data_IF_263053512653
#
_entry.id   IF_263053512653
#
_cell.length_a   1.000
_cell.length_b   1.000
_cell.length_c   1.000
_cell.angle_alpha   90.00
_cell.angle_beta   90.00
_cell.angle_gamma   90.00
#
_symmetry.space_group_name_H-M   'P 1'
#
loop_
_entity.id
_entity.type
_entity.pdbx_description
1 polymer ?
#
# COMPACT_ATOMS: atom_id res chain seq x y z
N UNK A 1 18.92 5.81 11.88
CA UNK A 1 19.62 5.56 13.57
C UNK A 1 19.95 6.17 14.85
N UNK A 2 19.52 7.81 13.97
CA UNK A 2 19.65 9.14 15.07
C UNK A 2 18.52 9.20 16.16
N UNK A 3 17.32 8.19 15.43
CA UNK A 3 15.85 8.38 16.02
C UNK A 3 16.22 8.08 17.78
N UNK A 4 16.95 7.08 17.63
CA UNK A 4 16.58 6.33 19.49
C UNK A 4 17.50 7.24 20.41
N UNK A 5 18.12 8.35 19.80
CA UNK A 5 18.72 9.56 20.52
C UNK A 5 16.97 10.26 20.78
N UNK A 6 16.36 10.62 19.92
CA UNK A 6 15.31 11.95 20.16
C UNK A 6 14.33 11.31 21.31
N UNK A 7 14.41 10.14 21.65
CA UNK A 7 13.29 9.68 22.52
C UNK A 7 13.72 8.93 23.67
N UNK A 8 13.32 9.60 24.84
CA UNK A 8 14.04 9.02 25.65
C UNK A 8 13.07 8.36 26.50
N UNK A 9 11.69 7.26 25.63
CA UNK A 9 11.38 6.20 26.91
C UNK A 9 11.92 5.28 26.37
N UNK A 10 11.43 4.08 26.97
CA UNK A 10 11.56 2.72 27.01
C UNK A 10 10.81 1.96 25.84
N UNK A 11 10.18 2.73 24.33
CA UNK A 11 9.47 1.88 23.28
C UNK A 11 10.31 2.89 22.53
N UNK A 12 10.97 2.25 21.40
CA UNK A 12 10.97 2.83 20.13
C UNK A 12 9.51 3.72 19.44
N UNK A 13 10.05 4.89 18.85
CA UNK A 13 8.62 5.40 18.40
C UNK A 13 8.02 5.10 16.69
N UNK A 14 6.60 5.09 16.87
CA UNK A 14 6.10 4.68 15.78
C UNK A 14 6.65 5.49 14.40
N UNK A 15 6.76 4.44 13.50
CA UNK A 15 7.40 5.34 12.32
C UNK A 15 6.46 4.90 11.31
N UNK A 16 5.51 5.55 10.77
CA UNK A 16 4.62 5.38 9.06
C UNK A 16 5.44 5.78 8.02
N UNK A 17 5.17 5.22 6.99
CA UNK A 17 5.62 5.62 5.41
C UNK A 17 6.30 4.60 4.76
N UNK A 18 6.85 4.55 3.90
CA UNK A 18 7.53 4.11 2.71
C UNK A 18 8.85 3.97 2.28
N UNK A 19 9.52 3.20 1.78
CA UNK A 19 10.30 3.16 0.68
C UNK A 19 9.92 3.07 -0.92
N UNK A 20 10.25 4.16 -1.53
CA UNK A 20 9.94 4.07 -2.99
C UNK A 20 11.07 2.33 -3.63
N UNK A 21 10.13 1.89 -4.62
CA UNK A 21 10.99 0.26 -5.01
C UNK A 21 12.10 0.85 -5.28
N UNK A 22 12.79 2.40 -6.22
CA UNK A 22 13.79 2.28 -6.47
C UNK A 22 14.84 2.80 -5.70
N UNK A 23 15.01 2.46 -4.21
CA UNK A 23 15.46 2.91 -3.51
C UNK A 23 16.36 1.69 -3.18
N UNK A 24 16.05 0.28 -3.73
CA UNK A 24 17.34 -0.70 -3.81
C UNK A 24 18.52 -0.31 -4.65
N UNK A 25 18.36 0.83 -5.52
CA UNK A 25 19.80 1.13 -6.28
C UNK A 25 21.17 1.94 -5.44
N UNK A 26 20.66 2.02 -3.72
CA UNK A 26 21.65 2.50 -2.84
C UNK A 26 22.10 1.14 -2.28
N UNK A 27 21.81 0.14 -2.50
CA UNK A 27 22.53 -1.28 -2.16
C UNK A 27 22.75 -2.41 -3.34
N UNK A 28 22.18 -2.19 -4.77
CA UNK A 28 22.65 -2.73 -6.14
C UNK A 28 23.02 -2.10 -7.56
N UNK A 29 23.54 -2.52 -8.16
CA UNK A 29 23.88 -2.11 -9.05
C UNK A 29 22.67 -2.34 -9.94
N UNK A 30 22.40 -1.35 -10.42
CA UNK A 30 20.56 -1.47 -11.54
C UNK A 30 20.93 -0.98 -13.14
N UNK A 31 20.35 -1.41 -13.71
CA UNK A 31 20.48 0.01 -15.15
C UNK A 31 19.86 0.79 -14.65
N UNK A 32 19.91 1.83 -15.49
CA UNK A 32 19.32 3.66 -15.61
C UNK A 32 17.75 3.38 -15.25
N UNK A 33 17.14 3.67 -14.03
CA UNK A 33 15.51 4.05 -14.06
C UNK A 33 15.10 4.97 -14.97
N UNK A 34 14.30 4.60 -16.08
CA UNK A 34 13.52 5.90 -16.44
C UNK A 34 12.93 6.99 -15.70
N UNK A 35 13.29 8.21 -15.51
CA UNK A 35 12.16 9.03 -14.66
C UNK A 35 10.71 9.23 -14.80
N UNK A 36 9.91 8.53 -13.42
CA UNK A 36 8.52 8.32 -13.57
C UNK A 36 7.83 9.90 -13.79
N UNK A 37 6.51 9.50 -13.65
CA UNK A 37 5.47 11.09 -13.71
C UNK A 37 5.63 11.29 -12.45
N UNK A 38 6.04 10.89 -11.20
CA UNK A 38 6.44 11.12 -9.99
C UNK A 38 7.28 11.34 -9.71
N UNK A 39 7.00 12.33 -8.35
CA UNK A 39 8.13 12.94 -7.75
C UNK A 39 8.57 12.49 -6.34
N UNK A 40 8.18 11.17 -6.06
CA UNK A 40 8.16 10.50 -4.66
C UNK A 40 9.20 10.12 -3.93
N UNK A 41 9.84 10.61 -3.46
CA UNK A 41 10.91 10.47 -2.30
C UNK A 41 11.62 8.61 -2.48
N UNK A 42 12.84 8.70 -2.37
CA UNK A 42 13.66 7.76 -1.84
C UNK A 42 12.92 6.77 -0.76
N UNK A 43 12.76 7.83 0.17
CA UNK A 43 12.01 7.24 0.91
C UNK A 43 11.28 8.59 2.14
N UNK A 44 9.93 8.43 2.15
CA UNK A 44 9.13 9.39 3.61
C UNK A 44 8.86 8.52 4.50
N UNK A 45 9.11 9.29 5.86
CA UNK A 45 8.44 8.34 7.18
C UNK A 45 7.80 9.82 8.25
N UNK A 46 6.82 9.59 8.41
CA UNK A 46 6.33 9.81 9.41
C UNK A 46 6.84 9.69 11.17
N UNK A 47 7.08 10.02 12.16
CA UNK A 47 7.40 10.06 13.58
C UNK A 47 5.92 10.82 13.90
N UNK A 48 4.99 9.38 14.98
CA UNK A 48 4.10 10.17 14.78
C UNK A 48 4.35 10.27 16.55
N UNK A 49 3.55 11.14 16.56
CA UNK A 49 3.62 11.78 18.16
C UNK A 49 2.41 11.13 18.80
N UNK A 50 1.20 10.50 18.30
CA UNK A 50 0.46 9.88 18.39
C UNK A 50 0.03 9.15 18.18
N UNK A 51 -0.30 7.43 18.70
CA UNK A 51 -0.88 6.24 17.85
C UNK A 51 -2.09 5.87 18.76
N UNK A 52 -3.02 5.97 17.64
CA UNK A 52 -4.04 5.08 18.10
C UNK A 52 -4.79 3.53 17.54
N UNK A 53 -4.64 2.73 18.12
CA UNK A 53 -4.25 1.66 17.84
C UNK A 53 -5.86 0.93 18.51
N UNK A 54 -6.32 0.16 17.05
CA UNK A 54 -8.04 -0.17 17.38
C UNK A 54 -7.71 -1.80 16.79
N UNK A 55 -7.75 -2.61 18.22
CA UNK A 55 -8.27 -3.94 18.09
C UNK A 55 -9.66 -4.28 17.78
N UNK A 56 -10.17 -4.62 16.47
CA UNK A 56 -11.06 -5.02 15.96
C UNK A 56 -12.06 -6.86 16.76
N UNK A 57 -10.80 -7.34 16.67
CA UNK A 57 -11.27 -8.70 17.54
C UNK A 57 -11.65 -8.40 18.83
N UNK A 58 -10.68 -7.90 19.71
CA UNK A 58 -11.44 -7.67 21.27
C UNK A 58 -11.96 -6.43 21.27
N UNK A 59 -12.08 -5.59 20.45
CA UNK A 59 -13.05 -4.26 20.32
C UNK A 59 -12.48 -3.25 21.15
N UNK A 60 -11.35 -3.34 21.18
CA UNK A 60 -10.61 -2.75 22.34
C UNK A 60 -9.50 -1.58 21.91
N UNK A 61 -9.47 0.05 21.97
CA UNK A 61 -9.04 0.89 21.14
C UNK A 61 -7.98 1.20 22.80
N UNK A 62 -6.96 1.68 22.39
CA UNK A 62 -5.45 1.94 22.84
C UNK A 62 -5.24 3.21 22.57
N UNK A 63 -4.81 4.20 22.77
CA UNK A 63 -3.46 5.51 22.38
C UNK A 63 -2.52 5.98 23.51
N UNK A 64 -1.36 5.87 22.64
CA UNK A 64 -0.38 6.48 23.25
C UNK A 64 0.51 7.38 22.72
N UNK A 65 0.90 8.60 23.36
CA UNK A 65 1.65 9.47 22.74
C UNK A 65 2.92 9.81 23.29
N UNK A 66 3.80 10.36 22.96
CA UNK A 66 5.35 11.41 23.58
C UNK A 66 4.70 12.61 24.30
N UNK A 67 5.16 12.92 25.67
CA UNK A 67 4.76 14.30 26.31
C UNK A 67 4.11 15.03 26.02
N UNK A 68 2.52 14.18 26.10
CA UNK A 68 1.04 14.55 26.01
C UNK A 68 0.44 14.40 27.49
N UNK A 69 -0.43 15.66 27.54
CA UNK A 69 -1.20 15.50 29.16
C UNK A 69 -2.01 14.01 28.55
N UNK A 70 -2.49 12.94 29.44
CA UNK A 70 -3.54 11.57 28.96
C UNK A 70 -4.30 12.24 28.89
N UNK A 71 -5.21 13.45 29.39
CA UNK A 71 -6.07 14.38 29.59
C UNK A 71 -6.92 14.56 27.63
N UNK A 72 -5.78 15.65 27.49
CA UNK A 72 -5.66 15.79 26.01
C UNK A 72 -5.75 14.83 24.94
N UNK A 73 -5.67 13.72 25.02
CA UNK A 73 -5.11 12.76 24.41
C UNK A 73 -6.79 11.72 24.41
N UNK A 74 -7.39 11.50 25.92
CA UNK A 74 -8.64 11.47 26.02
C UNK A 74 -9.68 12.03 25.43
N UNK A 75 -9.57 13.38 25.20
CA UNK A 75 -10.72 14.28 24.78
C UNK A 75 -10.32 14.38 22.97
N UNK A 76 -9.13 14.36 22.66
CA UNK A 76 -9.36 13.85 21.02
C UNK A 76 -9.84 12.01 20.72
N UNK A 77 -9.60 11.21 21.47
CA UNK A 77 -10.51 10.21 21.15
C UNK A 77 -12.20 10.32 21.42
N UNK A 78 -12.59 11.28 22.31
CA UNK A 78 -13.70 11.13 22.38
C UNK A 78 -14.30 12.58 21.23
N UNK A 79 -13.33 13.45 20.98
CA UNK A 79 -13.67 14.18 19.22
C UNK A 79 -13.63 13.34 18.30
N UNK A 80 -12.80 11.84 18.10
CA UNK A 80 -12.80 11.13 17.13
C UNK A 80 -13.84 10.23 17.16
N UNK A 81 -14.59 9.95 17.99
CA UNK A 81 -15.55 9.25 18.43
C UNK A 81 -16.77 9.76 18.05
N UNK A 82 -17.10 10.87 18.40
CA UNK A 82 -18.45 12.08 17.47
C UNK A 82 -17.75 12.00 16.35
N UNK A 83 -16.75 12.14 15.49
CA UNK A 83 -16.52 12.32 14.22
C UNK A 83 -16.91 11.70 13.06
N UNK A 84 -17.42 10.11 13.62
CA UNK A 84 -17.42 9.30 12.53
C UNK A 84 -18.70 9.75 11.83
N UNK A 85 -17.95 9.80 10.30
CA UNK A 85 -18.87 10.56 9.22
C UNK A 85 -19.99 9.38 8.73
N UNK A 86 -21.04 9.71 9.09
CA UNK A 86 -22.48 8.60 8.73
C UNK A 86 -21.80 8.18 7.17
N UNK A 87 -22.84 7.11 7.04
CA UNK A 87 -22.23 5.98 5.83
C UNK A 87 -22.55 6.92 4.78
N UNK A 88 -21.40 6.74 3.89
CA UNK A 88 -21.25 7.61 2.55
C UNK A 88 -22.36 8.06 1.76
N UNK A 89 -22.81 8.76 1.56
CA UNK A 89 -23.89 9.24 0.58
C UNK A 89 -23.33 8.39 -0.54
N UNK A 90 -24.35 7.35 -1.15
CA UNK A 90 -23.99 6.70 -2.56
C UNK A 90 -23.22 8.00 -3.60
N UNK A 91 -21.93 7.86 -4.37
CA UNK A 91 -21.33 8.66 -4.76
C UNK A 91 -22.58 9.15 -6.21
N UNK A 92 -22.31 10.14 -6.34
CA UNK A 92 -23.80 10.76 -7.41
C UNK A 92 -22.64 10.46 -8.97
N UNK A 93 -23.85 9.92 -9.58
CA UNK A 93 -23.42 8.81 -11.33
C UNK A 93 -22.27 9.69 -11.53
N UNK A 94 -21.13 9.31 -11.45
CA UNK A 94 -19.91 9.76 -12.23
C UNK A 94 -19.78 10.17 -13.24
N UNK A 95 -19.77 11.50 -14.18
CA UNK A 95 -19.23 11.72 -15.14
C UNK A 95 -17.93 11.07 -15.57
N UNK A 96 -18.14 10.43 -17.10
CA UNK A 96 -16.39 9.60 -17.23
C UNK A 96 -15.32 10.22 -16.95
N UNK A 97 -14.54 9.53 -15.89
CA UNK A 97 -13.25 9.77 -16.04
C UNK A 97 -12.14 9.31 -16.97
N UNK A 98 -11.60 10.33 -17.18
CA UNK A 98 -10.63 10.78 -18.39
C UNK A 98 -9.31 9.90 -17.54
N UNK A 99 -9.04 8.58 -17.98
CA UNK A 99 -7.56 7.54 -17.58
C UNK A 99 -6.68 8.32 -18.26
N UNK A 100 -5.56 8.76 -17.96
CA UNK A 100 -4.33 8.93 -19.26
C UNK A 100 -3.31 7.70 -18.75
N UNK A 101 -3.40 6.55 -19.71
CA UNK A 101 -2.17 5.11 -19.72
C UNK A 101 -0.58 5.97 -20.02
N UNK A 102 0.25 5.48 -19.27
CA UNK A 102 1.88 6.19 -19.42
C UNK A 102 2.24 5.39 -20.48
N UNK A 103 1.66 4.53 -20.98
CA UNK A 103 1.58 3.58 -22.44
C UNK A 103 0.42 3.13 -23.28
N UNK A 104 0.36 3.20 -24.45
CA UNK A 104 -0.72 2.89 -24.90
C UNK A 104 -1.30 1.14 -25.40
N UNK A 105 -2.48 0.84 -25.27
CA UNK A 105 -2.44 -1.10 -25.18
C UNK A 105 -1.74 -1.65 -25.92
N UNK A 106 -1.63 -1.29 -27.21
CA UNK A 106 -1.12 -2.10 -28.27
C UNK A 106 0.75 -2.10 -27.79
N UNK A 107 1.38 -1.06 -27.42
CA UNK A 107 2.78 -0.91 -27.02
C UNK A 107 2.57 -2.23 -26.04
N UNK A 108 1.87 -1.67 -24.82
CA UNK A 108 1.59 -2.80 -23.36
C UNK A 108 1.39 -4.21 -23.95
N UNK A 109 0.50 -4.80 -24.61
CA UNK A 109 0.32 -6.05 -25.27
C UNK A 109 2.00 -6.73 -26.26
N UNK A 110 2.73 -5.68 -26.48
CA UNK A 110 4.10 -6.02 -27.55
C UNK A 110 4.69 -6.68 -26.02
N UNK A 111 4.76 -5.48 -25.25
CA UNK A 111 5.77 -6.34 -24.17
C UNK A 111 5.95 -7.29 -23.44
N UNK A 112 4.24 -7.71 -23.06
CA UNK A 112 3.75 -8.59 -22.42
C UNK A 112 4.53 -10.17 -23.58
N UNK A 113 4.10 -10.00 -24.56
CA UNK A 113 4.63 -11.29 -25.95
C UNK A 113 6.15 -11.28 -25.69
N UNK A 114 6.79 -10.26 -25.83
CA UNK A 114 8.09 -9.83 -25.60
C UNK A 114 8.28 -10.57 -24.39
N UNK A 115 8.18 -10.40 -23.30
CA UNK A 115 8.16 -11.21 -21.84
C UNK A 115 8.09 -12.87 -22.13
N UNK A 116 6.91 -13.18 -22.50
CA UNK A 116 6.77 -14.31 -23.09
C UNK A 116 7.39 -15.41 -23.56
N UNK A 117 8.43 -14.18 -24.39
CA UNK A 117 9.30 -15.03 -25.19
C UNK A 117 10.50 -15.37 -24.31
N UNK A 118 11.02 -14.76 -23.09
CA UNK A 118 11.88 -14.65 -22.10
C UNK A 118 11.47 -15.65 -21.46
N UNK A 119 10.19 -15.66 -21.09
CA UNK A 119 10.00 -17.10 -20.12
C UNK A 119 9.90 -18.61 -20.48
N UNK A 120 9.83 -18.57 -21.97
CA UNK A 120 9.77 -19.33 -22.94
C UNK A 120 11.46 -20.02 -23.07
N UNK A 121 12.37 -19.16 -23.27
CA UNK A 121 13.56 -19.12 -23.50
C UNK A 121 14.50 -19.36 -22.14
N UNK A 122 13.69 -19.64 -20.91
CA UNK A 122 14.17 -20.01 -19.89
C UNK A 122 15.09 -18.99 -18.93
N UNK A 123 14.83 -17.00 -19.32
CA UNK A 123 15.99 -16.54 -18.98
C UNK A 123 15.52 -16.11 -17.67
N UNK A 124 13.67 -16.17 -17.41
CA UNK A 124 13.38 -15.74 -16.40
C UNK A 124 12.27 -16.87 -15.58
N UNK A 125 11.29 -16.79 -14.94
CA UNK A 125 10.31 -17.84 -14.49
C UNK A 125 9.10 -17.31 -14.56
N UNK A 126 9.32 -15.93 -14.20
CA UNK A 126 8.48 -14.92 -13.61
C UNK A 126 8.77 -13.86 -14.06
N UNK A 127 7.47 -12.82 -14.62
CA UNK A 127 7.45 -10.89 -14.86
C UNK A 127 6.30 -10.63 -14.46
N UNK A 128 6.49 -9.34 -13.63
CA UNK A 128 4.96 -8.49 -13.32
C UNK A 128 4.98 -7.41 -14.47
N UNK A 129 4.46 -6.87 -16.13
CA UNK A 129 4.76 -6.31 -16.50
C UNK A 129 3.88 -4.97 -16.21
N UNK A 130 4.32 -3.64 -16.35
CA UNK A 130 3.03 -2.50 -15.34
C UNK A 130 2.97 -1.30 -16.33
N UNK A 131 1.77 -0.43 -16.34
CA UNK A 131 1.75 0.58 -16.71
C UNK A 131 1.29 1.43 -16.02
N UNK A 132 1.40 2.77 -15.54
CA UNK A 132 0.33 3.85 -15.05
C UNK A 132 -0.67 4.38 -15.19
N UNK A 133 -1.74 4.37 -14.62
CA UNK A 133 -3.21 5.34 -15.08
C UNK A 133 -2.94 6.79 -14.42
N UNK A 134 -3.29 7.45 -14.64
CA UNK A 134 -3.32 9.44 -14.01
C UNK A 134 -5.07 9.56 -13.93
N UNK A 135 -5.37 9.69 -13.61
CA UNK A 135 -6.98 10.60 -13.71
C UNK A 135 -6.92 11.59 -12.41
N UNK A 136 -7.72 12.42 -12.54
CA UNK A 136 -8.08 13.22 -11.50
C UNK A 136 -8.32 13.26 -10.55
N UNK A 137 -7.79 13.35 -9.23
CA UNK A 137 -8.42 13.13 -7.49
C UNK A 137 -8.35 13.99 -6.71
N UNK A 138 -9.08 14.84 -6.63
CA UNK A 138 -9.41 16.36 -6.26
C UNK A 138 -9.24 15.87 -4.12
N UNK A 139 -9.28 14.33 -4.24
CA UNK A 139 -10.29 14.20 -2.64
C UNK A 139 -9.41 12.72 -3.19
N UNK A 140 -8.31 12.36 -1.90
CA UNK A 140 -7.02 11.20 -2.23
C UNK A 140 -7.60 10.17 -1.09
N UNK A 141 -8.22 11.20 0.00
CA UNK A 141 -9.11 10.24 1.07
C UNK A 141 -10.39 9.57 0.78
N UNK A 142 -10.88 10.36 0.10
CA UNK A 142 -12.58 9.60 -0.13
C UNK A 142 -12.07 8.58 -1.19
N UNK A 143 -11.11 8.49 -2.53
CA UNK A 143 -11.12 7.70 -3.16
C UNK A 143 -10.61 6.47 -2.17
N UNK A 144 -9.28 6.64 -1.32
CA UNK A 144 -8.84 5.58 -0.42
C UNK A 144 -10.68 5.06 -0.05
N UNK A 145 -11.08 5.24 0.38
CA UNK A 145 -12.20 5.27 1.01
C UNK A 145 -13.02 4.09 0.01
N UNK A 146 -13.49 4.71 -1.30
CA UNK A 146 -13.53 3.74 -2.14
C UNK A 146 -12.79 2.37 -2.64
N UNK A 147 -11.91 2.71 -2.92
CA UNK A 147 -10.50 1.58 -2.70
C UNK A 147 -11.45 0.62 -1.51
N UNK A 148 -11.62 1.04 -0.19
CA UNK A 148 -11.35 -0.11 0.82
C UNK A 148 -12.80 -0.98 0.53
N UNK A 149 -13.98 -0.26 0.50
CA UNK A 149 -14.91 -0.63 -0.23
C UNK A 149 -15.11 -1.50 -1.55
N UNK A 150 -14.22 -1.45 -2.23
CA UNK A 150 -14.73 -1.91 -3.42
C UNK A 150 -13.62 -3.02 -3.79
N UNK A 151 -12.09 -2.99 -3.36
CA UNK A 151 -11.11 -4.09 -2.92
C UNK A 151 -10.77 -4.06 -1.73
N UNK A 152 -10.93 -4.17 -0.45
CA UNK A 152 -10.76 -4.94 0.43
C UNK A 152 -9.53 -5.83 0.47
N UNK A 153 -8.39 -5.48 1.06
CA UNK A 153 -7.19 -6.32 1.30
C UNK A 153 -7.01 -6.76 2.77
N UNK A 154 -5.95 -7.49 3.47
CA UNK A 154 -5.44 -7.64 4.16
C UNK A 154 -4.44 -6.45 4.96
N UNK A 155 -3.47 -5.81 3.61
CA UNK A 155 -2.88 -4.59 4.12
C UNK A 155 -3.70 -2.88 3.66
N UNK A 156 -4.48 -2.57 3.77
CA UNK A 156 -4.92 -1.40 3.70
C UNK A 156 -4.05 -0.05 4.57
N UNK A 157 -3.35 0.73 3.65
CA UNK A 157 -2.80 2.01 4.09
C UNK A 157 -3.00 3.04 3.64
N UNK A 158 -3.07 4.19 4.21
CA UNK A 158 -3.49 5.72 4.26
C UNK A 158 -2.00 6.56 4.84
N UNK A 159 -1.45 7.51 4.29
CA UNK A 159 -0.22 8.10 4.50
C UNK A 159 -0.04 9.55 3.83
N UNK A 160 -0.43 10.60 4.87
CA UNK A 160 -0.24 11.79 3.86
C UNK A 160 1.12 12.65 4.72
N UNK A 161 1.93 12.80 3.73
CA UNK A 161 3.61 13.40 3.73
C UNK A 161 3.39 14.46 3.70
N UNK A 162 4.45 15.47 3.12
CA UNK A 162 4.56 16.74 3.19
C UNK A 162 3.81 17.20 1.56
N UNK A 163 4.14 16.11 0.75
CA UNK A 163 4.09 16.62 -0.69
C UNK A 163 3.28 15.83 -1.10
N UNK A 164 2.63 14.67 -1.02
CA UNK A 164 2.13 13.33 -1.60
C UNK A 164 1.17 12.63 -0.22
N UNK A 165 0.05 11.87 -1.07
CA UNK A 165 -0.95 11.20 -0.18
C UNK A 165 -0.55 9.84 -1.10
N UNK A 166 0.03 9.01 -0.27
CA UNK A 166 0.19 7.87 -0.83
C UNK A 166 -1.23 6.47 -0.21
N UNK A 167 -1.84 5.74 -0.88
CA UNK A 167 -2.65 4.90 0.17
C UNK A 167 -3.07 3.73 -0.90
N UNK A 168 -3.08 2.52 -0.48
CA UNK A 168 -2.98 0.98 -1.30
C UNK A 168 -3.73 0.48 -0.34
N UNK A 169 -4.30 -1.16 -1.15
CA UNK A 169 -4.58 -2.57 -1.07
C UNK A 169 -3.72 -3.31 -1.13
N UNK A 170 -2.87 -4.02 -0.54
CA UNK A 170 -1.77 -5.21 -0.62
C UNK A 170 -2.86 -6.41 -0.25
N UNK A 171 -2.55 -7.82 -0.38
CA UNK A 171 -3.02 -8.83 -0.48
C UNK A 171 -1.65 -9.25 0.28
N UNK A 172 -0.89 -8.97 0.16
CA UNK A 172 0.66 -9.15 1.03
C UNK A 172 1.38 -8.65 1.72
N UNK A 173 2.13 -9.30 2.61
CA UNK A 173 2.87 -8.23 3.72
C UNK A 173 4.77 -8.85 2.76
N UNK A 174 5.78 -7.78 3.22
CA UNK A 174 6.73 -8.04 2.16
C UNK A 174 7.46 -8.78 3.21
N UNK A 175 7.90 -8.11 4.66
CA UNK A 175 8.55 -8.71 5.94
C UNK A 175 7.51 -7.91 6.90
N UNK A 176 7.66 -9.01 8.05
CA UNK A 176 7.47 -8.73 9.26
C UNK A 176 8.65 -8.96 9.93
N UNK A 177 9.02 -8.40 11.04
CA UNK A 177 10.45 -8.51 12.13
C UNK A 177 9.60 -8.38 13.25
N UNK A 178 9.70 -9.23 14.07
CA UNK A 178 9.65 -9.15 15.42
C UNK A 178 10.66 -9.45 16.14
N UNK A 179 10.75 -7.65 17.28
CA UNK A 179 12.21 -7.89 17.65
C UNK A 179 11.93 -9.02 19.06
N UNK A 180 11.39 -9.05 19.68
CA UNK A 180 11.30 -9.90 20.94
C UNK A 180 11.62 -11.22 20.84
N UNK A 181 11.48 -12.19 19.44
CA UNK A 181 11.55 -12.86 19.30
C UNK A 181 12.80 -13.34 18.38
N UNK A 182 13.51 -12.12 17.18
CA UNK A 182 14.06 -12.18 16.16
C UNK A 182 13.72 -12.86 15.11
N UNK A 183 12.11 -12.84 14.89
CA UNK A 183 11.48 -13.46 13.76
C UNK A 183 11.44 -12.42 12.35
N UNK A 184 11.86 -13.23 11.60
CA UNK A 184 11.59 -12.56 10.18
C UNK A 184 9.94 -13.62 9.47
N UNK A 185 9.25 -12.90 9.15
CA UNK A 185 7.70 -13.56 8.57
C UNK A 185 7.98 -12.93 6.96
N UNK A 186 7.87 -14.35 5.96
CA UNK A 186 7.82 -13.73 4.57
C UNK A 186 6.82 -14.35 3.98
N UNK A 187 5.78 -14.35 3.46
CA UNK A 187 4.42 -15.22 2.73
C UNK A 187 4.66 -15.11 1.17
N UNK A 188 5.92 -15.31 0.53
CA UNK A 188 5.36 -14.99 -1.02
C UNK A 188 4.38 -16.00 -1.69
N UNK A 189 3.57 -14.89 -2.00
CA UNK A 189 2.38 -15.48 -2.39
C UNK A 189 2.60 -15.57 -4.29
N UNK A 190 2.64 -16.95 -5.41
CA UNK A 190 2.77 -16.62 -6.44
C UNK A 190 2.02 -17.89 -7.14
N UNK A 191 0.96 -17.20 -7.56
CA UNK A 191 0.02 -18.25 -8.27
C UNK A 191 -1.43 -17.34 -9.26
N UNK A 192 -0.89 -18.27 -10.16
CA UNK A 192 -1.93 -17.69 -11.36
C UNK A 192 -2.81 -19.25 -11.89
N UNK A 193 -3.62 -18.99 -12.83
CA UNK A 193 -4.33 -19.87 -13.08
C UNK A 193 -4.79 -19.48 -14.71
N UNK A 194 -5.07 -20.13 -15.81
CA UNK A 194 -5.35 -19.89 -16.98
C UNK A 194 -6.81 -19.77 -16.84
N UNK A 195 -7.39 -18.63 -17.61
CA UNK A 195 -9.13 -18.62 -17.16
C UNK A 195 -9.27 -19.62 -18.39
N UNK A 196 -10.18 -20.09 -17.77
CA UNK A 196 -11.23 -21.21 -18.37
C UNK A 196 -12.33 -20.79 -19.47
N UNK A 197 -12.37 -21.14 -20.69
CA UNK A 197 -13.19 -20.82 -21.52
C UNK A 197 -15.17 -21.39 -20.85
N UNK A 198 -14.96 -21.60 -19.48
CA UNK A 198 -16.11 -21.43 -18.92
C UNK A 198 -15.94 -21.36 -17.96
N UNK A 199 -16.99 -20.90 -17.01
CA UNK A 199 -16.99 -20.63 -15.74
C UNK A 199 -16.78 -22.37 -14.82
N UNK A 200 -17.01 -23.58 -15.71
CA UNK A 200 -16.64 -25.08 -15.00
C UNK A 200 -15.62 -25.21 -15.07
N UNK A 201 -14.68 -24.72 -16.04
CA UNK A 201 -13.37 -25.08 -16.49
C UNK A 201 -12.54 -23.71 -15.79
N UNK A 202 -12.71 -22.63 -14.97
CA UNK A 202 -11.99 -21.90 -14.41
C UNK A 202 -12.01 -22.46 -12.47
N UNK A 203 -13.18 -23.18 -12.41
CA UNK A 203 -13.49 -23.81 -11.15
C UNK A 203 -11.92 -24.92 -10.90
N UNK A 204 -12.28 -25.91 -12.13
CA UNK A 204 -11.09 -27.10 -12.34
C UNK A 204 -10.15 -26.34 -12.34
N UNK A 205 -9.31 -25.45 -12.83
CA UNK A 205 -8.42 -24.83 -12.61
C UNK A 205 -7.79 -24.24 -11.42
N UNK A 206 -8.40 -24.05 -10.52
CA UNK A 206 -8.39 -23.16 -8.92
C UNK A 206 -8.08 -24.89 -8.51
N UNK A 207 -8.93 -26.02 -8.40
CA UNK A 207 -8.82 -26.98 -7.79
C UNK A 207 -7.12 -27.58 -8.19
N UNK A 208 -6.66 -27.87 -9.54
CA UNK A 208 -5.54 -28.37 -9.61
C UNK A 208 -4.22 -27.33 -9.32
#
# INVERSE_FOLDING_TARGET
>A
LQFSKLYSGESLPFLGGGFAFDYVDTFETLPPVPDGPNEYPDYEFLVAEHVLTVDHLTQKARIEGWGVDKHALEEELDLAAVTVPGTPEAPAPRESISARASIDDATFRSHVERLQGNVHAGDIYQVVPSRAFSIECPDAFAAYRTLRETNPSPYMFYVRGSEHELFGASPESNLKYTASDRQGQLYPVAGTRPRGATHELDIRNELE
#
